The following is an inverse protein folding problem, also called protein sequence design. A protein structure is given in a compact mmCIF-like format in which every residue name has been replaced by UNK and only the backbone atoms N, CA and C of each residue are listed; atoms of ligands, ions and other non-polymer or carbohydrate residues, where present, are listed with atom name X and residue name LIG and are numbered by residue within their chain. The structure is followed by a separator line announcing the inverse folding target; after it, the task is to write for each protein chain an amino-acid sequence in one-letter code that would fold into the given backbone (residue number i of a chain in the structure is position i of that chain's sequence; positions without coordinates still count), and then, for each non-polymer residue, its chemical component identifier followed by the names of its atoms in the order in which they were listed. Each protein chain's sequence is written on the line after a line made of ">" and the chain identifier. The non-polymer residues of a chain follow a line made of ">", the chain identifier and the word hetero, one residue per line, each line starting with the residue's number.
data_IF_178968054769
#
_entry.id   IF_178968054769
#
_cell.length_a   1.000
_cell.length_b   1.000
_cell.length_c   1.000
_cell.angle_alpha   90.00
_cell.angle_beta   90.00
_cell.angle_gamma   90.00
#
_symmetry.space_group_name_H-M   'P 1'
#
loop_
_entity.id
_entity.type
_entity.pdbx_description
1 polymer ?
#
# COMPACT_ATOMS: atom_id res chain seq x y z
N UNK A 1 0.78 -13.81 -16.60
CA UNK A 1 2.22 -13.42 -17.13
C UNK A 1 3.05 -12.22 -16.99
N UNK A 2 4.38 -12.26 -16.64
CA UNK A 2 5.09 -11.25 -15.93
C UNK A 2 6.12 -11.57 -17.91
N UNK A 3 6.23 -9.77 -18.09
CA UNK A 3 7.26 -9.51 -19.22
C UNK A 3 8.05 -8.31 -18.55
N UNK A 4 9.65 -9.01 -18.75
CA UNK A 4 10.58 -8.02 -18.93
C UNK A 4 11.37 -7.36 -20.09
N UNK A 5 10.81 -6.57 -20.32
CA UNK A 5 12.46 -5.98 -21.06
C UNK A 5 13.56 -4.84 -20.91
N UNK A 6 14.44 -5.25 -21.44
CA UNK A 6 15.36 -4.25 -20.75
C UNK A 6 15.03 -2.77 -21.65
N UNK A 7 15.34 -1.86 -20.89
CA UNK A 7 15.26 -0.30 -21.73
C UNK A 7 15.85 0.07 -23.24
N UNK A 8 15.54 0.67 -23.96
CA UNK A 8 16.54 1.34 -25.14
C UNK A 8 17.78 1.80 -24.64
N UNK A 9 17.28 2.53 -23.32
CA UNK A 9 18.51 3.51 -22.87
C UNK A 9 19.05 3.16 -21.48
N UNK A 10 20.69 2.75 -21.81
CA UNK A 10 21.01 2.10 -19.80
C UNK A 10 21.27 3.57 -19.29
N UNK A 11 21.09 3.34 -18.01
CA UNK A 11 21.04 4.28 -17.01
C UNK A 11 22.94 3.84 -16.82
N UNK A 12 23.42 5.64 -16.61
CA UNK A 12 24.90 5.92 -16.32
C UNK A 12 25.34 5.30 -15.31
N UNK A 13 24.79 5.04 -14.13
CA UNK A 13 25.16 4.39 -12.67
C UNK A 13 25.55 2.93 -12.62
N UNK A 14 25.86 1.93 -13.79
CA UNK A 14 25.83 0.63 -13.28
C UNK A 14 24.73 -0.08 -12.62
N UNK A 15 23.59 0.77 -12.57
CA UNK A 15 22.03 -0.19 -12.08
C UNK A 15 21.43 -0.57 -13.69
N UNK A 16 20.44 -1.81 -13.28
CA UNK A 16 19.45 -1.98 -14.62
C UNK A 16 18.40 -1.33 -14.71
N UNK A 17 17.86 -1.00 -15.42
CA UNK A 17 16.26 -0.36 -16.03
C UNK A 17 15.93 -1.69 -16.28
N UNK A 18 15.07 -1.22 -16.36
CA UNK A 18 13.46 -2.62 -16.86
C UNK A 18 12.46 -2.26 -17.15
N UNK A 19 11.59 -2.37 -18.75
CA UNK A 19 10.06 -2.11 -18.51
C UNK A 19 9.65 -3.67 -18.37
N UNK A 20 8.71 -3.35 -17.40
CA UNK A 20 7.50 -4.57 -16.61
C UNK A 20 6.63 -4.38 -16.97
N UNK A 21 5.71 -5.54 -17.23
CA UNK A 21 4.44 -5.89 -17.49
C UNK A 21 3.66 -7.25 -17.28
N UNK A 22 2.99 -6.83 -16.65
CA UNK A 22 1.71 -7.97 -15.52
C UNK A 22 0.35 -8.10 -16.40
N UNK A 23 0.37 -8.96 -17.28
CA UNK A 23 -0.77 -9.53 -18.18
C UNK A 23 -1.35 -10.68 -17.62
N UNK A 24 -2.94 -11.02 -17.93
CA UNK A 24 -3.58 -11.91 -17.65
C UNK A 24 -2.85 -13.53 -17.86
N UNK A 25 -3.11 -14.27 -17.49
CA UNK A 25 -2.53 -15.55 -18.28
C UNK A 25 -3.32 -16.20 -19.02
N UNK A 26 -3.98 -15.93 -19.83
CA UNK A 26 -4.82 -15.92 -21.14
C UNK A 26 -4.50 -16.46 -22.55
N UNK A 27 -5.13 -16.74 -23.36
CA UNK A 27 -4.66 -17.10 -25.03
C UNK A 27 -4.61 -15.51 -25.52
N UNK A 28 -5.63 -14.49 -25.16
CA UNK A 28 -5.58 -13.71 -25.31
C UNK A 28 -4.89 -12.56 -24.69
N UNK A 29 -4.10 -12.19 -24.39
CA UNK A 29 -3.66 -11.85 -22.65
C UNK A 29 -3.99 -10.61 -22.86
N UNK A 30 -4.77 -9.70 -21.90
CA UNK A 30 -4.89 -8.55 -21.36
C UNK A 30 -3.53 -7.87 -20.40
N UNK A 31 -2.76 -7.04 -20.90
CA UNK A 31 -1.56 -6.11 -19.64
C UNK A 31 -2.73 -5.58 -19.14
N UNK A 32 -2.71 -5.62 -17.47
CA UNK A 32 -3.00 -5.24 -16.58
C UNK A 32 -2.15 -4.01 -15.65
N UNK A 33 -0.96 -4.28 -15.60
CA UNK A 33 -0.04 -3.50 -14.86
C UNK A 33 1.20 -3.63 -15.77
N UNK A 34 1.78 -2.14 -16.02
CA UNK A 34 3.00 -1.43 -16.42
C UNK A 34 3.85 -0.61 -15.44
N UNK A 35 5.54 -0.72 -15.33
CA UNK A 35 5.98 0.34 -14.78
C UNK A 35 7.04 0.00 -15.10
N UNK A 36 8.26 1.12 -14.63
CA UNK A 36 9.82 1.16 -15.20
C UNK A 36 10.03 0.65 -13.76
N UNK A 37 11.53 -0.44 -13.96
CA UNK A 37 11.54 -0.73 -12.29
C UNK A 37 13.25 -0.20 -12.70
N UNK A 38 13.82 0.33 -11.63
CA UNK A 38 15.14 0.91 -11.59
C UNK A 38 15.58 0.14 -10.65
N UNK A 39 16.64 -0.94 -10.89
CA UNK A 39 17.52 -1.64 -9.60
C UNK A 39 18.96 -1.53 -9.78
N UNK A 40 19.38 -0.57 -8.49
CA UNK A 40 21.14 -0.22 -8.19
C UNK A 40 21.30 -1.29 -7.63
N UNK A 41 22.87 -1.59 -7.42
CA UNK A 41 23.86 -2.13 -6.74
C UNK A 41 23.81 -1.71 -4.95
N UNK A 42 23.43 -0.91 -4.58
CA UNK A 42 23.01 -0.30 -3.49
C UNK A 42 22.01 0.62 -3.04
N UNK A 43 21.30 -0.11 -1.84
CA UNK A 43 19.76 0.81 -1.86
C UNK A 43 20.65 2.53 -1.01
N UNK A 44 19.98 3.30 -1.55
CA UNK A 44 20.64 4.98 -1.13
C UNK A 44 20.11 4.83 0.28
N UNK A 45 20.91 5.60 1.16
CA UNK A 45 20.59 5.83 2.21
C UNK A 45 19.25 6.41 3.07
N UNK A 46 18.32 6.03 4.08
CA UNK A 46 16.64 6.03 4.13
C UNK A 46 17.03 7.36 5.13
N UNK A 47 15.87 7.96 4.77
CA UNK A 47 16.35 9.34 5.01
C UNK A 47 15.85 9.77 5.96
N UNK A 48 15.83 10.28 6.71
CA UNK A 48 14.80 11.39 8.25
C UNK A 48 13.32 11.62 7.96
N UNK A 49 12.78 11.07 8.73
CA UNK A 49 10.95 11.12 8.01
C UNK A 49 10.56 12.70 8.87
N UNK A 50 10.34 13.17 7.62
CA UNK A 50 9.93 14.68 8.59
C UNK A 50 8.73 15.09 9.10
N UNK A 51 7.69 13.96 9.85
CA UNK A 51 7.02 14.19 10.60
C UNK A 51 5.80 14.10 10.06
N UNK A 52 4.40 14.76 10.35
CA UNK A 52 3.16 15.11 10.39
C UNK A 52 3.23 16.38 10.70
N UNK A 53 2.47 17.06 9.60
CA UNK A 53 1.93 18.35 9.88
C UNK A 53 0.78 18.49 10.68
N UNK A 54 0.01 18.11 11.13
CA UNK A 54 -1.26 17.90 11.75
C UNK A 54 -1.45 17.12 13.36
N UNK A 55 -1.73 17.08 14.24
CA UNK A 55 -2.07 16.69 15.05
C UNK A 55 -2.83 15.41 15.05
N UNK A 56 -2.78 14.37 15.16
CA UNK A 56 -3.38 12.69 14.74
C UNK A 56 -4.31 12.88 16.05
N UNK A 57 -5.64 12.50 15.61
CA UNK A 57 -6.92 12.14 16.84
C UNK A 57 -6.89 10.62 16.63
N UNK A 58 -7.80 10.16 18.05
CA UNK A 58 -7.70 8.71 17.45
C UNK A 58 -9.44 8.34 16.68
N UNK A 59 -9.25 6.99 15.65
CA UNK A 59 -9.95 6.69 15.17
C UNK A 59 -11.07 6.17 15.93
N UNK A 60 -12.52 6.59 15.91
CA UNK A 60 -13.53 5.96 17.04
C UNK A 60 -13.80 4.53 16.52
N UNK A 61 -12.99 4.10 16.11
CA UNK A 61 -13.13 2.49 15.96
C UNK A 61 -11.81 1.90 16.41
N UNK A 62 -11.53 1.02 16.75
CA UNK A 62 -10.84 -0.18 16.79
C UNK A 62 -10.33 -0.88 15.87
N UNK A 63 -9.53 -1.55 15.75
CA UNK A 63 -8.80 -1.88 13.69
C UNK A 63 -9.81 -2.64 13.26
N UNK A 64 -10.21 -3.77 14.45
CA UNK A 64 -10.87 -4.97 14.30
C UNK A 64 -12.50 -4.51 13.30
N UNK A 65 -13.16 -3.03 14.01
CA UNK A 65 -13.96 -2.84 13.53
C UNK A 65 -14.64 -2.23 12.20
N UNK A 66 -13.03 -1.31 12.03
CA UNK A 66 -12.76 -0.59 10.70
C UNK A 66 -12.72 -1.95 9.77
N UNK A 67 -11.74 -2.86 9.99
CA UNK A 67 -11.73 -3.87 9.13
C UNK A 67 -13.12 -4.72 8.49
N UNK A 68 -14.05 -5.08 9.64
CA UNK A 68 -14.99 -5.63 9.41
C UNK A 68 -16.29 -4.79 8.66
N UNK A 69 -16.19 -3.10 9.43
CA UNK A 69 -17.22 -2.47 8.56
C UNK A 69 -16.73 -1.63 7.45
N UNK A 70 -16.00 -1.70 7.14
CA UNK A 70 -15.13 -0.62 6.14
C UNK A 70 -14.23 -1.32 4.44
N UNK A 71 -13.27 -2.43 5.19
CA UNK A 71 -13.16 -2.98 4.40
C UNK A 71 -13.47 -4.40 3.72
N UNK A 72 -12.74 -4.90 2.93
CA UNK A 72 -12.99 -6.43 2.23
C UNK A 72 -12.11 -7.35 1.99
N UNK A 73 -10.95 -7.02 2.99
CA UNK A 73 -9.68 -7.88 3.26
C UNK A 73 -9.96 -9.11 3.80
N UNK A 74 -9.77 -9.95 3.39
CA UNK A 74 -10.25 -11.21 4.05
C UNK A 74 -8.59 -11.27 5.39
N UNK A 75 -8.49 -12.47 6.47
CA UNK A 75 -7.55 -12.42 7.56
C UNK A 75 -5.56 -12.51 7.24
N UNK A 76 -5.52 -12.68 5.71
CA UNK A 76 -4.36 -13.13 5.47
C UNK A 76 -3.98 -11.56 4.97
N UNK A 77 -4.73 -10.51 4.36
CA UNK A 77 -4.28 -9.37 4.29
C UNK A 77 -4.95 -8.33 5.70
N UNK A 78 -5.25 -8.61 6.51
CA UNK A 78 -5.67 -7.80 7.88
C UNK A 78 -4.09 -7.57 8.81
N UNK A 79 -3.20 -6.80 7.96
CA UNK A 79 -1.74 -6.44 8.43
C UNK A 79 -1.47 -4.86 8.89
N UNK A 80 -2.80 -4.04 9.36
CA UNK A 80 -2.93 -3.14 10.19
C UNK A 80 -2.78 -3.93 11.73
N UNK A 81 -1.44 -3.70 12.59
CA UNK A 81 -2.02 -4.34 13.90
C UNK A 81 -2.60 -2.70 14.62
N UNK A 82 -2.13 -1.74 14.56
CA UNK A 82 -2.64 -0.53 15.27
C UNK A 82 -3.24 0.25 14.40
N UNK A 83 -3.96 1.97 14.67
CA UNK A 83 -3.77 3.09 14.00
C UNK A 83 -3.48 3.91 15.36
N UNK A 84 -2.50 4.87 14.64
CA UNK A 84 -1.70 5.60 15.75
C UNK A 84 -3.15 6.87 15.93
N UNK A 85 -3.62 7.22 14.90
CA UNK A 85 -4.77 8.08 14.51
C UNK A 85 -4.90 8.89 13.22
N UNK A 86 -5.83 9.26 13.09
CA UNK A 86 -6.19 10.17 11.77
C UNK A 86 -6.43 12.00 11.69
N UNK A 87 -6.30 12.55 10.79
CA UNK A 87 -6.49 13.82 10.80
C UNK A 87 -6.67 14.09 8.99
N UNK A 88 -7.14 15.38 9.07
CA UNK A 88 -7.97 15.90 7.61
C UNK A 88 -7.28 15.99 6.43
N UNK A 89 -5.56 15.63 6.59
CA UNK A 89 -4.75 15.39 5.23
C UNK A 89 -3.67 13.98 5.66
N UNK A 90 -3.86 13.20 7.14
CA UNK A 90 -3.50 12.30 7.39
C UNK A 90 -3.94 10.75 8.09
N UNK A 91 -3.54 9.92 8.05
CA UNK A 91 -3.75 8.57 8.71
C UNK A 91 -2.34 8.06 8.93
N UNK A 92 -2.36 7.19 10.17
CA UNK A 92 -0.70 6.55 10.34
C UNK A 92 -1.26 5.53 11.21
N UNK A 93 -0.46 4.58 11.31
CA UNK A 93 -0.79 3.25 11.96
C UNK A 93 0.45 2.18 11.60
N UNK A 94 0.34 0.89 12.48
CA UNK A 94 1.75 0.45 12.65
C UNK A 94 1.40 -1.10 11.73
N UNK A 95 2.09 -1.79 10.98
CA UNK A 95 1.64 -2.49 10.42
C UNK A 95 2.76 -3.81 10.18
N UNK A 96 1.99 -4.71 10.38
CA UNK A 96 2.72 -6.66 11.05
C UNK A 96 3.40 -6.81 9.17
N UNK A 97 4.60 -6.78 9.13
CA UNK A 97 5.10 -7.76 7.95
C UNK A 97 5.27 -9.01 8.24
N UNK A 98 4.19 -9.86 7.39
CA UNK A 98 4.42 -11.76 7.55
C UNK A 98 5.43 -12.14 7.10
N UNK A 99 6.83 -11.54 6.36
CA UNK A 99 7.50 -12.43 5.56
C UNK A 99 7.91 -13.81 6.00
N UNK A 100 8.04 -13.68 7.46
CA UNK A 100 8.72 -14.54 8.37
C UNK A 100 7.47 -15.61 8.52
N UNK A 101 6.09 -15.55 8.21
CA UNK A 101 4.90 -16.69 7.84
C UNK A 101 4.29 -16.78 6.85
N UNK A 102 4.74 -16.41 5.41
CA UNK A 102 3.64 -16.15 4.47
C UNK A 102 3.17 -17.46 4.12
N UNK A 103 1.90 -17.78 5.00
CA UNK A 103 0.99 -18.88 3.88
C UNK A 103 0.48 -18.88 3.18
N UNK A 104 0.71 -17.75 2.26
CA UNK A 104 0.79 -18.06 0.57
C UNK A 104 1.08 -19.41 -0.12
N UNK A 105 0.66 -20.49 -0.18
CA UNK A 105 0.98 -21.63 -0.56
C UNK A 105 1.98 -21.48 -2.26
N UNK A 106 2.72 -21.83 -2.19
CA UNK A 106 3.65 -22.28 -3.10
C UNK A 106 4.77 -21.05 -3.78
N UNK A 107 4.74 -19.74 -2.51
CA UNK A 107 5.80 -18.71 -2.27
C UNK A 107 6.23 -19.33 -1.32
N UNK A 108 7.71 -19.41 -1.44
CA UNK A 108 8.75 -19.70 -0.50
C UNK A 108 8.95 -18.34 0.56
N UNK A 109 9.18 -18.61 1.60
CA UNK A 109 10.12 -17.43 2.38
C UNK A 109 10.61 -16.11 1.25
N UNK A 110 10.16 -15.49 1.12
CA UNK A 110 10.78 -14.50 0.12
C UNK A 110 11.33 -13.07 1.19
N UNK A 111 12.29 -12.77 0.37
CA UNK A 111 12.76 -11.53 1.61
C UNK A 111 12.33 -10.24 -0.16
N UNK A 112 11.24 -10.34 0.17
CA UNK A 112 10.32 -9.41 -0.61
C UNK A 112 11.02 -8.24 -0.58
N UNK A 113 11.43 -7.86 -2.09
CA UNK A 113 11.93 -6.50 -2.38
C UNK A 113 10.82 -5.40 -2.14
N UNK A 114 9.79 -5.87 -2.10
CA UNK A 114 8.31 -4.90 -1.71
C UNK A 114 7.34 -5.82 -1.48
N UNK A 115 7.59 -5.56 -0.07
CA UNK A 115 6.27 -6.82 0.82
C UNK A 115 5.41 -6.15 0.23
N UNK A 116 4.55 -7.02 -0.15
CA UNK A 116 2.95 -6.97 -0.77
C UNK A 116 1.86 -6.51 0.58
N UNK A 117 2.34 -7.22 1.53
CA UNK A 117 1.22 -7.33 2.63
C UNK A 117 2.22 -5.60 3.81
N UNK A 118 2.73 -5.21 3.00
CA UNK A 118 2.97 -3.98 3.83
C UNK A 118 2.67 -2.71 2.96
N UNK A 119 3.12 -3.01 1.50
CA UNK A 119 2.30 -2.06 0.81
C UNK A 119 0.67 -1.90 0.68
N UNK A 120 -0.34 -2.88 0.53
CA UNK A 120 -1.43 -2.97 0.47
C UNK A 120 -1.85 -2.36 2.26
N UNK A 121 -1.32 -2.86 2.99
CA UNK A 121 -1.83 -1.93 4.10
C UNK A 121 -1.87 -0.52 4.40
N UNK A 122 -0.93 -0.20 3.52
CA UNK A 122 -0.98 1.80 3.00
C UNK A 122 -1.80 1.83 2.37
N UNK A 123 -2.43 0.75 1.50
CA UNK A 123 -3.73 1.45 0.81
C UNK A 123 -5.17 1.14 1.89
N UNK A 124 -5.20 0.02 2.35
CA UNK A 124 -5.52 -0.48 3.52
C UNK A 124 -6.08 0.46 4.62
N UNK A 125 -5.45 2.03 5.12
CA UNK A 125 -5.30 2.54 5.80
C UNK A 125 -5.86 3.87 5.06
N UNK A 126 -5.23 4.39 3.72
CA UNK A 126 -5.83 4.82 2.97
C UNK A 126 -7.59 4.97 2.52
N UNK A 127 -7.89 3.47 2.81
CA UNK A 127 -9.26 3.37 2.42
C UNK A 127 -9.87 3.41 3.95
N UNK A 128 -9.44 3.28 4.95
CA UNK A 128 -10.30 3.67 6.30
C UNK A 128 -10.10 5.10 6.04
N UNK A 129 -9.39 6.29 5.92
CA UNK A 129 -9.33 7.66 6.24
C UNK A 129 -10.55 8.07 4.71
N UNK A 130 -10.37 7.19 3.95
CA UNK A 130 -11.66 7.70 2.85
C UNK A 130 -12.84 7.24 3.25
N UNK A 131 -13.21 5.68 3.58
CA UNK A 131 -14.19 5.96 4.91
C UNK A 131 -14.37 6.61 5.97
N UNK A 132 -13.95 7.41 6.55
CA UNK A 132 -13.93 7.99 7.67
C UNK A 132 -14.08 9.44 7.47
N UNK A 133 -13.60 10.04 6.06
CA UNK A 133 -13.68 11.65 5.97
C UNK A 133 -15.11 11.40 4.79
N UNK A 134 -14.98 10.60 3.97
CA UNK A 134 -16.20 10.81 3.01
C UNK A 134 -16.81 9.91 2.62
N UNK A 135 -17.01 8.60 3.41
CA UNK A 135 -17.88 7.58 3.53
C UNK A 135 -17.76 7.03 2.42
N UNK A 136 -16.98 7.24 0.98
CA UNK A 136 -16.18 5.82 0.39
C UNK A 136 -15.11 5.30 0.49
N UNK A 137 -15.65 4.10 -0.35
CA UNK A 137 -14.38 2.83 -0.84
C UNK A 137 -13.69 3.70 -2.06
N UNK A 138 -11.97 3.78 -1.73
CA UNK A 138 -11.11 3.93 -2.48
C UNK A 138 -10.59 2.75 -3.24
N UNK A 139 -10.10 2.55 -4.64
CA UNK A 139 -9.33 2.05 -5.52
C UNK A 139 -8.54 2.28 -5.98
N UNK A 140 -7.27 1.90 -5.72
CA UNK A 140 -5.95 2.60 -6.35
C UNK A 140 -6.15 2.35 -7.72
N UNK A 141 -5.30 3.37 -8.61
CA UNK A 141 -5.34 3.12 -9.88
C UNK A 141 -3.84 3.19 -10.77
N UNK A 142 -2.82 4.11 -9.83
CA UNK A 142 -1.34 4.31 -10.43
C UNK A 142 -0.70 4.82 -8.69
N UNK A 143 0.46 4.98 -9.23
CA UNK A 143 1.13 5.45 -8.36
C UNK A 143 2.33 6.52 -9.58
N UNK A 144 2.78 7.36 -8.81
CA UNK A 144 3.90 8.00 -9.60
C UNK A 144 5.46 7.09 -9.42
N UNK A 145 5.84 6.79 -7.89
CA UNK A 145 6.75 6.07 -7.70
C UNK A 145 7.21 5.26 -6.35
N UNK A 146 8.05 3.93 -6.51
CA UNK A 146 7.94 3.14 -5.25
C UNK A 146 9.31 3.64 -5.06
N UNK A 147 9.99 4.21 -3.91
CA UNK A 147 11.61 4.15 -3.64
C UNK A 147 11.76 3.66 -2.39
N UNK A 148 12.77 2.39 -2.92
CA UNK A 148 13.02 1.38 -1.62
C UNK A 148 14.36 1.91 -0.35
N UNK A 149 14.61 2.06 0.55
CA UNK A 149 15.73 2.52 1.04
C UNK A 149 16.43 1.34 2.29
N UNK A 150 15.52 0.44 2.52
CA UNK A 150 16.11 -0.60 3.08
C UNK A 150 14.73 -2.06 2.97
N UNK A 151 15.05 -2.78 4.03
CA UNK A 151 14.18 -4.30 4.06
C UNK A 151 12.25 -3.36 4.57
N UNK A 152 11.70 -4.30 3.97
CA UNK A 152 10.38 -3.46 4.78
C UNK A 152 9.85 -5.18 5.63
N UNK A 153 10.31 -6.48 5.18
CA UNK A 153 10.15 -7.61 5.81
C UNK A 153 10.95 -7.44 7.33
N UNK A 154 10.10 -8.26 8.30
CA UNK A 154 10.35 -8.79 9.73
C UNK A 154 10.77 -7.66 10.51
N UNK A 155 10.60 -6.12 10.29
CA UNK A 155 10.78 -5.10 10.75
C UNK A 155 9.50 -4.59 10.96
N UNK A 156 9.46 -3.95 12.51
CA UNK A 156 8.31 -2.67 12.49
C UNK A 156 8.02 -1.51 12.36
N UNK A 157 7.26 -1.16 11.40
CA UNK A 157 6.69 -0.68 10.31
C UNK A 157 5.67 0.26 10.98
N UNK A 158 5.97 1.74 10.59
CA UNK A 158 4.62 2.83 10.95
C UNK A 158 4.51 3.33 9.54
N UNK A 159 3.31 3.12 9.06
CA UNK A 159 2.65 3.67 7.65
C UNK A 159 1.92 5.34 8.03
N UNK A 160 2.70 6.38 7.35
CA UNK A 160 2.09 7.55 7.64
C UNK A 160 1.99 7.60 6.12
N UNK A 161 0.18 8.07 5.51
CA UNK A 161 -0.34 8.08 4.51
C UNK A 161 -0.69 9.73 4.52
N UNK A 162 -0.27 10.70 3.52
CA UNK A 162 -0.84 11.34 3.53
C UNK A 162 -1.61 12.05 2.35
N UNK A 163 -3.21 12.66 2.45
CA UNK A 163 -4.02 12.12 1.48
C UNK A 163 -4.48 13.57 1.10
N UNK A 164 -4.14 13.99 -0.02
CA UNK A 164 -5.28 14.80 -0.89
C UNK A 164 -6.68 14.56 -1.62
N UNK A 165 -7.44 15.35 -1.23
CA UNK A 165 -8.81 15.35 -1.88
C UNK A 165 -9.06 16.29 -3.29
N UNK A 166 -9.11 15.05 -4.44
CA UNK A 166 -9.36 15.54 -5.32
C UNK A 166 -10.35 15.37 -6.33
N UNK A 167 -11.25 16.22 -7.30
CA UNK A 167 -12.63 15.74 -7.90
C UNK A 167 -13.72 16.02 -6.51
N UNK A 168 -13.85 17.15 -5.59
CA UNK A 168 -14.70 16.98 -5.02
C UNK A 168 -14.92 15.30 -4.12
N UNK A 169 -13.91 14.57 -4.03
CA UNK A 169 -13.98 13.83 -3.17
C UNK A 169 -13.91 12.45 -4.07
N UNK A 170 -14.29 12.24 -5.29
CA UNK A 170 -14.00 11.65 -6.12
C UNK A 170 -12.90 10.74 -6.37
N UNK A 171 -11.84 11.53 -6.15
CA UNK A 171 -10.41 10.97 -6.17
C UNK A 171 -9.58 11.42 -5.37
N UNK A 172 -8.37 10.35 -4.96
CA UNK A 172 -7.64 10.92 -3.84
C UNK A 172 -6.19 10.92 -4.64
N UNK A 173 -4.89 11.60 -4.15
CA UNK A 173 -3.98 11.79 -4.36
C UNK A 173 -2.79 11.42 -3.06
N UNK A 174 -2.36 10.54 -2.95
CA UNK A 174 -1.66 10.40 -1.70
C UNK A 174 0.25 10.17 -2.11
N UNK A 175 0.58 10.18 -1.13
CA UNK A 175 2.18 9.91 -0.35
C UNK A 175 2.05 8.98 0.42
N UNK A 176 3.00 8.12 0.39
CA UNK A 176 3.23 6.83 1.76
C UNK A 176 4.70 7.17 2.23
N UNK A 177 4.74 7.22 3.65
CA UNK A 177 6.16 6.80 3.80
C UNK A 177 6.39 5.78 5.06
N UNK A 178 7.03 4.46 4.83
CA UNK A 178 7.11 3.03 5.56
C UNK A 178 8.17 3.76 6.71
N UNK A 179 8.10 3.63 7.87
CA UNK A 179 8.75 4.49 8.85
C UNK A 179 9.16 3.53 9.85
N UNK A 180 10.66 3.17 10.31
CA UNK A 180 11.22 2.50 10.90
C UNK A 180 11.11 3.19 12.50
N UNK A 181 11.77 2.10 13.59
CA UNK A 181 11.39 2.52 14.99
C UNK A 181 12.55 3.64 15.25
N UNK A 182 13.72 4.08 14.30
CA UNK A 182 14.44 5.10 14.22
C UNK A 182 14.16 5.83 13.60
N UNK A 183 12.66 6.64 13.22
CA UNK A 183 12.56 7.51 12.16
C UNK A 183 13.12 7.65 11.08
N UNK A 184 13.81 6.70 10.14
CA UNK A 184 14.10 6.30 9.05
C UNK A 184 12.98 5.80 8.10
N UNK A 185 12.78 6.92 6.91
CA UNK A 185 12.34 6.35 6.16
C UNK A 185 12.58 4.93 5.24
N UNK A 186 12.12 3.68 5.42
CA UNK A 186 12.39 2.87 4.54
C UNK A 186 11.87 2.22 3.54
N UNK A 187 10.98 2.71 3.08
CA UNK A 187 10.12 2.86 1.85
C UNK A 187 9.05 4.42 1.44
N UNK A 188 9.37 5.09 0.68
CA UNK A 188 8.13 5.89 -0.11
C UNK A 188 7.19 5.09 -1.42
N UNK A 189 5.81 6.23 -1.19
CA UNK A 189 5.18 6.13 -2.46
C UNK A 189 4.73 7.22 -2.52
N UNK A 190 4.82 7.64 -4.23
CA UNK A 190 4.83 9.06 -4.56
C UNK A 190 3.63 8.74 -5.08
N UNK A 191 2.74 10.17 -5.32
CA UNK A 191 1.67 10.39 -6.08
C UNK A 191 0.62 9.05 -6.15
N UNK A 192 0.23 8.36 -5.29
CA UNK A 192 -0.59 7.70 -5.61
C UNK A 192 -2.17 8.12 -6.30
N UNK A 193 -2.32 7.56 -6.80
CA UNK A 193 -4.03 7.93 -6.92
C UNK A 193 -5.06 6.85 -7.33
N UNK A 194 -6.20 7.57 -6.15
CA UNK A 194 -7.11 6.64 -6.16
C UNK A 194 -8.67 6.66 -6.52
N UNK A 195 -9.20 6.41 -6.97
CA UNK A 195 -10.75 6.71 -7.50
C UNK A 195 -11.95 6.19 -5.86
N UNK A 196 -12.18 7.19 -5.49
CA UNK A 196 -13.76 6.99 -4.61
C UNK A 196 -15.01 6.96 -5.12
N UNK A 197 -15.89 5.96 -4.52
CA UNK A 197 -17.37 6.03 -4.73
C UNK A 197 -18.01 5.51 -3.27
N UNK A 198 -19.02 6.09 -3.06
CA UNK A 198 -20.46 5.66 -2.21
C UNK A 198 -20.64 4.47 -2.64
N UNK A 199 -20.71 3.81 -4.08
CA UNK A 199 -21.38 2.73 -4.73
C UNK A 199 -20.28 1.60 -4.09
N UNK A 200 -18.91 1.57 -4.32
CA UNK A 200 -18.10 0.88 -3.93
C UNK A 200 -18.36 0.09 -1.93
N UNK A 201 -18.79 0.86 -1.48
CA UNK A 201 -19.12 0.52 0.16
C UNK A 201 -19.58 -0.96 0.23
N UNK A 202 -20.80 -1.28 -0.59
CA UNK A 202 -20.86 -2.67 -0.72
C UNK A 202 -19.92 -3.70 -0.79
N UNK A 203 -18.50 -3.21 -0.83
CA UNK A 203 -17.45 -4.33 -1.09
C UNK A 203 -17.46 -4.83 0.22
N UNK A 204 -17.60 -3.92 1.00
CA UNK A 204 -17.22 -4.60 3.02
C UNK A 204 -18.19 -5.22 2.97
N UNK A 205 -19.48 -5.34 2.21
CA UNK A 205 -20.46 -5.73 3.12
C UNK A 205 -20.81 -7.33 2.77
N UNK A 206 -19.77 -7.68 1.76
CA UNK A 206 -19.57 -9.23 0.98
C UNK A 206 -18.55 -9.76 1.74
N UNK A 207 -18.16 -9.64 3.23
CA UNK A 207 -17.48 -10.19 4.60
C UNK A 207 -18.45 -10.71 5.31
N UNK A 208 -19.28 -10.27 5.15
CA UNK A 208 -20.42 -10.33 6.12
C UNK A 208 -21.76 -11.89 6.47
N UNK A 209 -21.31 -12.29 4.96
CA UNK A 209 -22.36 -13.58 4.36
C UNK A 209 -21.37 -14.65 4.33
N UNK A 210 -20.11 -14.54 4.33
CA UNK A 210 -19.11 -16.08 4.53
C UNK A 210 -19.06 -16.13 6.39
N UNK A 211 -18.98 -15.67 6.85
CA UNK A 211 -18.82 -15.83 8.39
C UNK A 211 -19.97 -16.67 8.85
N UNK A 212 -21.52 -16.45 8.25
CA UNK A 212 -22.52 -17.19 8.94
C UNK A 212 -22.94 -18.54 8.15
N UNK A 213 -21.69 -19.18 7.67
CA UNK A 213 -21.92 -20.63 6.62
C UNK A 213 -20.43 -21.21 7.44
N UNK A 214 -20.04 -21.35 8.63
CA UNK A 214 -19.05 -22.13 9.45
C UNK A 214 -19.64 -22.67 10.41
#
# INVERSE_FOLDING_TARGET
>A
MITVRPPVHTSGEGGVEADVEIATPSLNPTVRYRCVVELARHVAAPPAFGGVDQALAPLPLTVGEAYDRWTFHGPLFRRIAAIDGIASGWIAGRIDSPSTRSGVAGIGRADWIIDPFVFDAALQLELIWSRARLDTTALPSRFHAFHRYGALSDEALTAFVHVEVLAGGHALKSEFHFVDSAARVRASVEGMEVSCSAALNRLAQGNSLVASAG
#
